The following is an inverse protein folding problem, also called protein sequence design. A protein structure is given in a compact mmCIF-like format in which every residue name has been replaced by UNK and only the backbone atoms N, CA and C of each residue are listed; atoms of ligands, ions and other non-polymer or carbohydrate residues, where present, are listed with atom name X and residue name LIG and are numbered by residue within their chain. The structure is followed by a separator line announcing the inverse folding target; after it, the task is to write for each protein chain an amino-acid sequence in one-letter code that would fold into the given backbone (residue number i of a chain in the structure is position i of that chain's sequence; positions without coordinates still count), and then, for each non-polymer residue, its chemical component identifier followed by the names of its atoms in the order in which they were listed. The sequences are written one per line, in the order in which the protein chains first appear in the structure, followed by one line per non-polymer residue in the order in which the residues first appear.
data_IF_165572777732
#
_entry.id   IF_165572777732
#
_cell.length_a   1.000
_cell.length_b   1.000
_cell.length_c   1.000
_cell.angle_alpha   90.00
_cell.angle_beta   90.00
_cell.angle_gamma   90.00
#
_symmetry.space_group_name_H-M   'P 1'
#
loop_
_entity.id
_entity.type
_entity.pdbx_description
1 polymer ?
#
# COMPACT_ATOMS: atom_id res chain seq x y z
N UNK A 1 -14.23 16.09 11.15
CA UNK A 1 -13.48 16.12 12.40
C UNK A 1 -14.08 14.53 12.81
N UNK A 2 -12.59 13.40 12.17
CA UNK A 2 -13.05 12.39 12.37
C UNK A 2 -12.50 11.95 13.77
N UNK A 3 -13.69 11.14 14.73
CA UNK A 3 -14.06 11.15 15.74
C UNK A 3 -12.47 10.16 16.51
N UNK A 4 -11.53 10.11 17.15
CA UNK A 4 -10.37 9.69 18.03
C UNK A 4 -10.96 8.56 18.64
N UNK A 5 -10.24 7.61 18.08
CA UNK A 5 -10.70 5.73 18.68
C UNK A 5 -10.33 5.67 20.12
N UNK A 6 -11.15 5.78 21.12
CA UNK A 6 -10.92 5.12 22.75
C UNK A 6 -10.11 4.21 22.53
N UNK A 7 -9.27 4.25 23.66
CA UNK A 7 -7.51 3.53 23.95
C UNK A 7 -7.72 1.81 24.22
N UNK A 8 -9.00 1.77 24.37
CA UNK A 8 -9.50 0.13 25.76
C UNK A 8 -10.57 -0.67 24.62
N UNK A 9 -10.86 -0.53 23.30
CA UNK A 9 -11.50 -1.64 22.94
C UNK A 9 -11.53 -1.80 21.29
N UNK A 10 -9.69 -2.73 21.52
CA UNK A 10 -9.56 -2.89 19.73
C UNK A 10 -9.58 -4.50 20.13
N UNK A 11 -10.60 -5.06 19.57
CA UNK A 11 -10.78 -5.80 19.16
C UNK A 11 -10.06 -6.66 17.77
N UNK A 12 -9.48 -7.89 18.22
CA UNK A 12 -8.56 -8.55 17.15
C UNK A 12 -9.02 -8.31 15.80
N UNK A 13 -10.09 -8.10 15.49
CA UNK A 13 -10.68 -7.71 13.93
C UNK A 13 -10.18 -6.18 13.48
N UNK A 14 -9.95 -5.72 14.36
CA UNK A 14 -9.67 -4.12 13.91
C UNK A 14 -7.90 -3.89 14.32
N UNK A 15 -7.26 -4.71 15.09
CA UNK A 15 -6.01 -4.75 15.06
C UNK A 15 -5.47 -5.35 13.75
N UNK A 16 -6.06 -6.54 13.18
CA UNK A 16 -5.61 -7.28 12.24
C UNK A 16 -5.87 -6.20 10.78
N UNK A 17 -7.16 -5.64 10.97
CA UNK A 17 -7.40 -4.69 10.07
C UNK A 17 -6.30 -3.46 9.80
N UNK A 18 -6.12 -2.91 11.22
CA UNK A 18 -4.97 -1.42 10.83
C UNK A 18 -3.87 -2.27 10.43
N UNK A 19 -3.18 -3.41 10.47
CA UNK A 19 -2.27 -4.23 10.13
C UNK A 19 -2.07 -3.99 8.75
N UNK A 20 -3.28 -4.93 8.10
CA UNK A 20 -3.30 -5.42 6.85
C UNK A 20 -3.14 -3.90 6.07
N UNK A 21 -4.26 -2.93 6.31
CA UNK A 21 -4.24 -1.46 5.53
C UNK A 21 -3.09 -0.75 5.84
N UNK A 22 -1.54 -1.13 6.89
CA UNK A 22 -0.63 -0.08 6.77
C UNK A 22 0.04 -0.65 6.20
N UNK A 23 0.42 -2.34 6.59
CA UNK A 23 1.15 -2.82 6.03
C UNK A 23 1.16 -3.42 4.88
N UNK A 24 0.13 -3.91 4.13
CA UNK A 24 0.01 -4.29 2.70
C UNK A 24 -0.62 -3.18 1.84
N UNK A 25 -2.01 -3.08 2.05
CA UNK A 25 -2.75 -2.53 0.98
C UNK A 25 -2.76 -0.98 1.27
N UNK A 26 -1.82 0.05 1.89
CA UNK A 26 -1.74 1.48 1.41
C UNK A 26 -0.23 0.73 0.81
N UNK A 27 0.94 0.45 1.07
CA UNK A 27 1.90 0.40 0.33
C UNK A 27 1.85 -0.35 -1.06
N UNK A 28 1.10 -1.21 -1.13
CA UNK A 28 0.87 -2.06 -2.21
C UNK A 28 0.11 -1.65 -3.50
N UNK A 29 -1.23 -1.20 -2.86
CA UNK A 29 -1.84 -0.03 -3.57
C UNK A 29 -1.20 1.58 -4.27
N UNK A 30 -0.94 1.64 -3.26
CA UNK A 30 -0.18 2.92 -4.09
C UNK A 30 1.31 2.63 -4.75
N UNK A 31 1.96 1.27 -4.60
CA UNK A 31 2.63 0.97 -6.02
C UNK A 31 2.31 0.66 -7.23
N UNK A 32 0.73 -0.08 -7.10
CA UNK A 32 0.26 -0.95 -8.26
C UNK A 32 -0.27 0.61 -8.75
N UNK A 33 -1.11 1.53 -8.11
CA UNK A 33 -1.38 2.49 -8.82
C UNK A 33 -0.52 4.05 -9.79
N UNK A 34 1.02 4.04 -8.73
CA UNK A 34 2.13 4.67 -9.23
C UNK A 34 2.77 3.72 -10.37
N UNK A 35 3.27 2.56 -10.35
CA UNK A 35 4.15 2.07 -11.73
C UNK A 35 2.76 1.58 -12.42
N UNK A 36 1.39 1.34 -12.31
CA UNK A 36 0.54 0.94 -13.33
C UNK A 36 0.59 2.46 -14.22
N UNK A 37 0.46 3.25 -13.92
CA UNK A 37 0.21 4.46 -14.57
C UNK A 37 1.32 5.30 -15.21
N UNK A 38 2.66 4.78 -14.86
CA UNK A 38 3.66 5.51 -14.96
C UNK A 38 4.05 4.40 -16.56
N UNK A 39 3.93 3.35 -16.32
CA UNK A 39 4.77 2.52 -17.64
C UNK A 39 3.36 2.53 -18.68
N UNK A 40 1.94 3.24 -18.05
CA UNK A 40 0.74 2.84 -18.68
C UNK A 40 0.76 4.30 -19.94
N UNK A 41 0.96 5.29 -19.01
CA UNK A 41 1.64 6.70 -20.03
C UNK A 41 2.69 6.85 -20.46
N UNK A 42 3.80 6.00 -20.36
CA UNK A 42 5.32 5.81 -21.24
C UNK A 42 4.86 4.55 -22.83
N UNK A 43 4.28 3.34 -21.98
CA UNK A 43 3.92 2.54 -23.29
C UNK A 43 3.06 1.53 -22.73
N UNK A 44 1.74 1.69 -22.77
CA UNK A 44 0.85 0.65 -22.83
C UNK A 44 0.82 -0.90 -22.58
N UNK A 45 1.82 -0.91 -24.16
CA UNK A 45 2.05 -2.16 -24.18
C UNK A 45 2.67 -2.94 -23.15
N UNK A 46 3.40 -2.09 -22.55
CA UNK A 46 4.50 -2.64 -21.89
C UNK A 46 3.49 -3.41 -20.36
N UNK A 47 2.27 -3.12 -20.07
CA UNK A 47 1.80 -3.52 -18.51
C UNK A 47 0.38 -3.95 -19.20
N UNK A 48 -0.63 -3.30 -19.73
CA UNK A 48 -2.23 -3.25 -20.18
C UNK A 48 -1.99 -3.33 -21.97
N UNK A 49 -1.54 -4.24 -23.07
CA UNK A 49 -1.56 -4.10 -24.39
C UNK A 49 -3.60 -4.00 -24.57
N UNK A 50 -3.17 -3.67 -26.00
CA UNK A 50 -4.83 -3.25 -26.85
C UNK A 50 -5.25 -4.66 -26.39
N UNK A 51 -5.05 -5.74 -27.37
CA UNK A 51 -5.64 -7.06 -26.87
C UNK A 51 -6.33 -7.47 -25.43
N UNK A 52 -6.47 -6.44 -24.26
CA UNK A 52 -6.97 -6.67 -22.85
C UNK A 52 -8.35 -5.84 -22.78
N UNK A 53 -8.45 -4.61 -23.63
CA UNK A 53 -9.17 -3.45 -23.85
C UNK A 53 -10.54 -4.74 -24.42
N UNK A 54 -10.28 -6.02 -25.27
CA UNK A 54 -11.99 -6.38 -25.39
C UNK A 54 -12.33 -7.51 -24.39
N UNK A 55 -11.46 -7.49 -23.87
CA UNK A 55 -11.81 -7.96 -21.97
C UNK A 55 -12.11 -7.42 -20.58
N UNK A 56 -11.28 -6.26 -20.66
CA UNK A 56 -11.20 -5.43 -19.41
C UNK A 56 -11.79 -3.82 -19.98
N UNK A 57 -12.96 -3.37 -20.34
CA UNK A 57 -13.68 -2.13 -20.21
C UNK A 57 -12.65 -1.06 -19.36
N UNK A 58 -12.52 0.58 -20.25
CA UNK A 58 -12.12 1.40 -19.48
C UNK A 58 -12.29 1.29 -18.23
N UNK A 59 -13.75 1.52 -17.76
CA UNK A 59 -14.08 1.95 -16.69
C UNK A 59 -13.48 0.35 -14.98
N UNK A 60 -13.58 -0.31 -15.89
CA UNK A 60 -13.03 -1.60 -14.94
C UNK A 60 -11.42 -1.21 -14.38
N UNK A 61 -11.00 -0.99 -16.13
CA UNK A 61 -8.89 -0.98 -15.90
C UNK A 61 -9.30 0.71 -14.73
N UNK A 62 -10.24 1.18 -14.90
CA UNK A 62 -9.79 2.64 -13.33
C UNK A 62 -10.30 2.02 -12.03
N UNK A 63 -11.14 1.09 -12.28
CA UNK A 63 -11.56 0.74 -10.72
C UNK A 63 -9.83 0.05 -10.45
N UNK A 64 -9.43 -0.75 -11.13
CA UNK A 64 -8.85 -1.52 -10.49
C UNK A 64 -7.05 -1.25 -10.12
N UNK A 65 -7.18 0.09 -11.25
CA UNK A 65 -5.71 0.98 -11.42
C UNK A 65 -5.70 2.64 -10.37
N UNK A 66 -7.01 3.33 -11.39
CA UNK A 66 -7.26 4.42 -10.50
C UNK A 66 -7.88 4.21 -9.07
N UNK A 67 -9.21 4.14 -8.90
CA UNK A 67 -9.94 3.48 -7.64
C UNK A 67 -9.18 3.57 -6.55
N UNK A 68 -8.61 2.43 -6.47
CA UNK A 68 -7.81 2.22 -5.30
C UNK A 68 -7.06 2.91 -4.22
N UNK A 69 -6.36 3.89 -5.34
CA UNK A 69 -5.91 5.33 -4.36
C UNK A 69 -6.72 6.44 -3.41
N UNK A 70 -7.55 6.93 -4.26
CA UNK A 70 -8.69 7.61 -3.12
C UNK A 70 -9.46 6.53 -1.70
N UNK A 71 -9.41 5.18 -2.62
CA UNK A 71 -10.36 4.56 -1.42
C UNK A 71 -9.31 4.33 -0.46
N UNK A 72 -8.10 4.22 -0.60
CA UNK A 72 -7.33 4.07 0.46
C UNK A 72 -6.66 5.44 1.31
N UNK A 73 -6.77 6.78 0.60
CA UNK A 73 -6.78 8.10 1.10
C UNK A 73 -7.95 8.26 1.80
N UNK A 74 -9.09 7.85 1.89
CA UNK A 74 -10.52 8.07 2.28
C UNK A 74 -10.17 7.29 3.41
N UNK A 75 -10.28 6.22 3.44
CA UNK A 75 -9.94 5.21 4.61
C UNK A 75 -8.74 5.66 5.44
N UNK A 76 -7.37 6.30 5.60
CA UNK A 76 -6.91 6.87 6.08
C UNK A 76 -7.79 8.47 6.61
N UNK A 77 -8.18 8.56 5.97
CA UNK A 77 -8.43 10.13 6.92
C UNK A 77 -10.13 9.68 7.56
N UNK A 78 -10.68 8.78 7.19
CA UNK A 78 -11.99 8.09 7.80
C UNK A 78 -11.35 7.17 9.44
N UNK A 79 -10.65 6.99 9.53
CA UNK A 79 -10.20 5.58 10.21
C UNK A 79 -8.33 6.47 10.40
N UNK A 80 -7.83 5.94 11.93
CA UNK A 80 -6.67 6.33 12.46
C UNK A 80 -6.16 5.03 12.75
N UNK A 81 -4.79 4.40 11.75
CA UNK A 81 -5.18 3.29 12.01
C UNK A 81 -3.70 2.69 12.70
N UNK A 82 -3.90 2.18 13.58
CA UNK A 82 -2.04 2.28 14.52
C UNK A 82 -0.93 1.32 13.74
N UNK A 83 -0.31 1.91 13.53
CA UNK A 83 0.92 1.09 12.53
C UNK A 83 1.82 0.24 13.67
N UNK A 84 1.94 -0.47 13.02
CA UNK A 84 3.34 -1.27 13.82
C UNK A 84 4.44 -1.35 14.04
N UNK A 85 5.22 -1.76 14.47
CA UNK A 85 7.03 -0.79 14.55
C UNK A 85 7.16 -1.25 13.20
N UNK A 86 8.40 0.16 12.52
CA UNK A 86 8.65 -0.24 11.13
C UNK A 86 9.40 -1.22 10.95
N UNK A 87 10.07 -2.11 11.65
CA UNK A 87 10.99 -3.06 11.25
C UNK A 87 9.89 -4.30 11.30
N UNK A 88 8.83 -4.75 11.80
CA UNK A 88 7.66 -5.60 11.66
C UNK A 88 6.95 -5.38 10.45
N UNK A 89 6.50 -3.78 10.16
CA UNK A 89 5.73 -3.45 8.74
C UNK A 89 6.93 -3.98 7.65
N UNK A 90 7.77 -3.20 7.73
CA UNK A 90 8.74 -3.50 6.54
C UNK A 90 8.82 -5.16 6.26
N UNK A 91 9.45 -6.00 7.66
CA UNK A 91 9.48 -7.21 7.20
C UNK A 91 8.46 -8.09 6.69
N UNK A 92 7.21 -7.86 7.02
CA UNK A 92 6.03 -8.46 6.82
C UNK A 92 5.71 -8.27 5.08
N UNK A 93 6.01 -6.73 5.25
CA UNK A 93 5.86 -5.96 3.50
C UNK A 93 7.07 -7.15 2.49
N UNK A 94 8.57 -7.06 3.31
CA UNK A 94 9.42 -7.74 2.18
C UNK A 94 8.90 -9.43 1.82
N UNK A 95 8.44 -10.05 3.07
CA UNK A 95 8.39 -11.18 2.91
C UNK A 95 6.94 -11.32 2.12
N UNK A 96 5.77 -10.30 1.74
CA UNK A 96 4.78 -10.70 1.01
C UNK A 96 5.23 -10.02 -0.64
N UNK A 97 6.25 -9.90 -0.53
CA UNK A 97 6.50 -9.18 -1.90
C UNK A 97 7.75 -10.48 -2.93
N UNK A 98 8.28 -10.89 -1.32
CA UNK A 98 9.06 -11.61 -1.90
C UNK A 98 8.55 -12.94 -2.03
N UNK A 99 7.22 -13.65 -1.27
CA UNK A 99 6.35 -14.44 -1.67
C UNK A 99 5.77 -14.58 -3.44
N UNK A 100 5.43 -13.05 -3.58
CA UNK A 100 4.70 -13.03 -4.68
C UNK A 100 5.39 -12.77 -5.70
N UNK A 101 7.32 -12.16 -5.81
CA UNK A 101 8.03 -12.47 -6.72
C UNK A 101 8.34 -14.12 -6.75
N UNK A 102 8.17 -15.10 -6.12
CA UNK A 102 8.29 -16.25 -5.97
C UNK A 102 7.45 -16.99 -6.77
N UNK A 103 5.93 -16.17 -6.70
CA UNK A 103 5.06 -16.54 -7.50
C UNK A 103 5.45 -16.56 -8.76
N UNK A 104 5.45 -15.30 -9.34
CA UNK A 104 5.73 -14.88 -10.38
C UNK A 104 6.46 -15.61 -11.42
N UNK A 105 7.99 -15.80 -10.54
CA UNK A 105 8.85 -16.52 -11.49
C UNK A 105 8.21 -17.98 -11.50
N UNK A 106 7.46 -18.81 -10.93
CA UNK A 106 6.93 -19.68 -10.60
C UNK A 106 5.82 -20.04 -12.06
N UNK A 107 5.15 -18.91 -12.35
CA UNK A 107 4.01 -18.44 -13.49
C UNK A 107 4.53 -18.83 -14.71
N UNK A 108 6.32 -18.03 -15.07
CA UNK A 108 7.23 -18.02 -16.01
C UNK A 108 7.21 -19.02 -15.93
N UNK A 109 8.28 -19.99 -14.73
CA UNK A 109 8.72 -21.59 -15.26
C UNK A 109 7.89 -22.27 -15.99
N UNK A 110 6.33 -22.58 -15.14
CA UNK A 110 5.03 -23.09 -15.62
C UNK A 110 4.24 -23.56 -16.52
N UNK A 111 4.22 -21.74 -17.54
CA UNK A 111 3.62 -21.24 -18.16
C UNK A 111 4.34 -21.14 -19.36
N UNK A 112 5.85 -20.39 -19.25
CA UNK A 112 6.70 -19.86 -19.93
C UNK A 112 6.28 -18.75 -20.94
N UNK A 113 5.34 -18.02 -20.16
CA UNK A 113 4.90 -16.64 -20.39
C UNK A 113 4.59 -15.79 -18.98
N UNK A 114 5.32 -14.28 -19.38
CA UNK A 114 5.94 -13.55 -18.49
C UNK A 114 4.35 -12.67 -17.73
N UNK A 115 4.25 -12.20 -16.36
CA UNK A 115 2.94 -11.91 -16.39
C UNK A 115 2.65 -10.42 -16.85
N UNK A 116 3.57 -10.05 -17.16
CA UNK A 116 3.84 -8.46 -17.59
C UNK A 116 4.87 -8.38 -19.14
N UNK A 117 4.71 -7.67 -20.09
CA UNK A 117 5.09 -7.81 -21.27
C UNK A 117 6.33 -7.22 -21.54
N UNK A 118 6.55 -6.08 -20.32
CA UNK A 118 7.96 -5.67 -19.78
C UNK A 118 8.85 -6.41 -19.27
N UNK A 119 8.37 -7.37 -18.80
CA UNK A 119 9.40 -8.27 -18.24
C UNK A 119 9.64 -9.36 -19.13
N UNK A 120 9.32 -9.64 -20.28
CA UNK A 120 10.07 -10.41 -22.02
C UNK A 120 10.93 -9.34 -22.31
N UNK A 121 11.27 -8.15 -22.25
CA UNK A 121 11.34 -6.71 -23.18
C UNK A 121 13.08 -6.55 -22.38
N UNK A 122 13.08 -7.02 -20.82
CA UNK A 122 14.39 -6.80 -20.33
C UNK A 122 15.32 -7.81 -20.72
N UNK A 123 16.79 -7.69 -20.57
CA UNK A 123 17.93 -8.43 -20.71
C UNK A 123 17.85 -9.45 -18.96
N UNK A 124 18.31 -10.58 -18.60
CA UNK A 124 18.57 -11.41 -17.03
C UNK A 124 18.95 -10.14 -16.33
N UNK A 125 20.33 -9.53 -16.96
CA UNK A 125 20.06 -8.17 -15.80
C UNK A 125 19.13 -7.20 -15.47
N UNK A 126 18.59 -6.45 -16.97
CA UNK A 126 17.28 -5.44 -16.28
C UNK A 126 16.54 -6.00 -15.48
N UNK A 127 15.96 -7.55 -15.59
CA UNK A 127 15.02 -8.13 -15.23
C UNK A 127 15.34 -7.90 -13.50
N UNK A 128 16.40 -8.29 -13.08
CA UNK A 128 17.22 -8.30 -12.18
C UNK A 128 16.97 -6.75 -10.87
N UNK A 129 17.32 -5.62 -11.97
CA UNK A 129 17.26 -4.70 -11.64
C UNK A 129 15.57 -3.99 -11.49
N UNK A 130 14.84 -4.48 -12.20
CA UNK A 130 13.24 -3.84 -12.16
C UNK A 130 12.52 -4.44 -10.98
N UNK A 131 13.27 -6.19 -10.59
CA UNK A 131 11.98 -6.38 -9.61
C UNK A 131 12.54 -6.20 -8.35
N UNK A 132 14.39 -5.78 -8.41
CA UNK A 132 14.92 -5.09 -7.05
C UNK A 132 14.40 -4.10 -6.64
N UNK A 133 14.44 -2.75 -7.75
CA UNK A 133 13.60 -1.95 -7.37
C UNK A 133 12.36 -1.58 -7.36
N UNK A 134 11.46 -2.62 -7.74
CA UNK A 134 9.63 -2.53 -7.11
C UNK A 134 9.70 -3.15 -6.23
N UNK A 135 10.50 -4.46 -5.68
CA UNK A 135 10.63 -4.89 -4.25
C UNK A 135 10.89 -3.51 -3.06
N UNK A 136 11.65 -3.27 -3.44
CA UNK A 136 13.00 -1.84 -2.61
C UNK A 136 11.95 -1.07 -2.48
N UNK A 137 11.28 -0.02 -3.54
CA UNK A 137 9.79 0.41 -3.49
C UNK A 137 8.95 0.75 -2.65
N UNK A 138 8.61 -0.81 -2.37
CA UNK A 138 7.59 -0.94 -0.99
C UNK A 138 7.81 0.25 0.27
N UNK A 139 9.42 -0.34 0.77
CA UNK A 139 10.17 0.41 1.75
C UNK A 139 9.72 1.83 2.27
N UNK A 140 9.92 2.51 1.21
CA UNK A 140 9.45 3.93 0.91
C UNK A 140 8.25 4.82 1.05
N UNK A 141 6.92 3.78 0.28
CA UNK A 141 5.61 3.72 0.30
C UNK A 141 4.73 3.67 1.16
N UNK A 142 5.46 2.48 2.25
CA UNK A 142 5.39 2.17 3.74
C UNK A 142 5.63 3.25 4.29
N UNK A 143 6.70 3.57 4.63
CA UNK A 143 6.63 5.07 5.49
C UNK A 143 6.01 5.96 5.13
N UNK A 144 5.84 6.36 3.46
CA UNK A 144 5.19 7.95 3.40
C UNK A 144 3.58 7.43 3.77
N UNK A 145 3.01 5.94 4.12
CA UNK A 145 2.06 5.91 4.52
C UNK A 145 1.79 6.37 6.41
N UNK A 146 2.75 5.80 6.93
CA UNK A 146 2.96 6.36 8.24
C UNK A 146 3.07 7.80 8.27
N UNK A 147 3.93 8.35 7.43
CA UNK A 147 4.17 10.11 7.84
C UNK A 147 2.56 10.32 7.03
N UNK A 148 1.77 10.12 6.18
CA UNK A 148 0.61 10.13 5.74
C UNK A 148 -0.46 10.45 7.24
N UNK A 149 -0.22 9.38 7.79
CA UNK A 149 -1.23 9.11 8.25
C UNK A 149 -0.85 9.85 10.26
N UNK A 150 0.20 9.86 10.32
CA UNK A 150 0.75 10.57 10.87
C UNK A 150 0.18 12.44 11.12
N UNK A 151 0.45 12.96 9.59
CA UNK A 151 -0.08 14.21 9.30
C UNK A 151 -1.50 14.87 9.86
N UNK A 152 -2.77 13.44 9.20
CA UNK A 152 -3.68 12.97 9.12
C UNK A 152 -4.31 13.73 11.04
N UNK A 153 -4.07 13.06 11.09
CA UNK A 153 -4.47 12.73 12.96
C UNK A 153 -3.17 13.21 14.14
N UNK A 154 -1.91 13.79 13.65
CA UNK A 154 -0.95 14.90 14.78
C UNK A 154 -2.15 15.91 15.61
N UNK A 155 -1.56 15.96 16.78
CA UNK A 155 -1.89 16.28 18.17
C UNK A 155 -3.30 17.04 18.00
N UNK A 156 -4.84 16.50 17.28
CA UNK A 156 -5.90 16.62 18.25
C UNK A 156 -5.82 16.39 19.45
N UNK A 157 -4.87 15.19 19.93
CA UNK A 157 -4.71 14.47 21.32
C UNK A 157 -4.10 15.65 22.64
N UNK A 158 -4.30 17.05 22.02
CA UNK A 158 -3.88 17.66 23.17
C UNK A 158 -4.43 18.79 23.70
N UNK A 159 -6.16 18.91 23.36
CA UNK A 159 -7.24 19.20 23.64
C UNK A 159 -8.01 18.71 25.17
N UNK A 160 -7.90 16.90 25.32
CA UNK A 160 -8.36 16.16 26.41
C UNK A 160 -7.57 15.96 27.16
N UNK A 161 -6.49 16.73 27.44
CA UNK A 161 -5.99 17.19 29.36
C UNK A 161 -5.15 18.09 29.63
N UNK A 162 -6.08 18.99 29.58
CA UNK A 162 -5.79 20.40 30.01
C UNK A 162 -7.05 20.74 31.00
N UNK A 163 -7.47 19.90 32.26
CA UNK A 163 -8.58 20.03 33.34
C UNK A 163 -7.21 20.19 34.50
N UNK A 164 -6.26 21.18 35.14
CA UNK A 164 -6.07 21.28 36.06
C UNK A 164 -6.15 20.93 37.04
N UNK A 165 -6.00 19.85 38.03
CA UNK A 165 -6.63 19.42 39.57
C UNK A 165 -6.34 20.22 40.13
N UNK A 166 -7.48 21.18 40.84
CA UNK A 166 -6.94 22.56 41.69
C UNK A 166 -6.52 21.50 42.94
N UNK A 167 -5.99 22.10 43.74
CA UNK A 167 -5.35 21.72 45.11
C UNK A 167 -6.76 21.89 45.58
N UNK A 168 -6.92 21.13 46.42
CA UNK A 168 -7.51 20.88 48.06
C UNK A 168 -6.51 20.34 48.99
N UNK A 169 -6.18 21.67 49.66
CA UNK A 169 -5.54 21.16 51.10
C UNK A 169 -6.24 21.39 51.80
N UNK A 170 -6.89 20.66 52.70
CA UNK A 170 -7.20 20.29 54.39
C UNK A 170 -6.89 19.44 55.10
#
# INVERSE_FOLDING_TARGET
MALPRKRGDSSFLVTAQDFFFTVLAFPVGTFVFASFWSIYTYDRELVFPKVLDDIIPTWLNHAMHTVIMPLLLVQMFLQHPKHPSRSRGILALALFASLYLAWVLWVRHASGIWVYPIMAHLSPAGLVVFLSVASLSMAPLYLLGEKLSRVIWSPTDATSHSQPQKKKKK
#
